data_IF_927513176292
#
_entry.id   IF_927513176292
#
_cell.length_a   1.000
_cell.length_b   1.000
_cell.length_c   1.000
_cell.angle_alpha   90.00
_cell.angle_beta   90.00
_cell.angle_gamma   90.00
#
_symmetry.space_group_name_H-M   'P 1'
#
loop_
_entity.id
_entity.type
_entity.pdbx_description
1 polymer ?
#
# COMPACT_ATOMS: atom_id res chain seq x y z
N UNK A 1 2.17 0.81 -16.30
CA UNK A 1 1.20 1.11 -15.16
C UNK A 1 1.47 0.43 -14.36
N UNK A 2 2.17 0.66 -13.41
CA UNK A 2 2.44 -0.75 -12.24
C UNK A 2 0.62 -1.01 -11.30
N UNK A 3 0.28 -2.30 -12.04
CA UNK A 3 -0.57 -3.19 -12.03
C UNK A 3 -0.55 -3.96 -10.63
N UNK A 4 -1.40 -3.38 -9.50
CA UNK A 4 -1.61 -3.92 -8.14
C UNK A 4 -2.63 -5.11 -8.00
N UNK A 5 -2.69 -6.56 -8.62
CA UNK A 5 -3.46 -7.72 -8.36
C UNK A 5 -2.92 -8.33 -6.64
N UNK A 6 -4.26 -8.82 -6.50
CA UNK A 6 -4.79 -9.65 -5.17
C UNK A 6 -4.43 -11.14 -6.27
N UNK A 7 -4.27 -11.67 -4.60
CA UNK A 7 -3.62 -13.24 -5.31
C UNK A 7 -4.50 -14.32 -4.02
N UNK A 8 -4.34 -15.50 -3.94
CA UNK A 8 -4.03 -16.37 -2.77
C UNK A 8 -2.61 -17.03 -2.65
N UNK A 9 -2.23 -17.42 -1.84
CA UNK A 9 -1.02 -18.60 -1.73
C UNK A 9 -1.12 -19.77 -1.74
N UNK A 10 -0.83 -20.51 -1.60
CA UNK A 10 -1.23 -22.47 -1.55
C UNK A 10 -2.14 -22.59 -0.19
N UNK A 11 -1.64 -21.58 0.69
CA UNK A 11 -2.15 -21.86 2.49
C UNK A 11 -2.74 -20.86 2.72
N UNK A 12 -3.57 -20.16 1.37
CA UNK A 12 -5.09 -19.39 1.52
C UNK A 12 -5.14 -17.56 1.96
N UNK A 13 -3.13 -17.79 2.14
CA UNK A 13 -3.39 -15.97 3.07
C UNK A 13 -3.34 -15.19 1.74
N UNK A 14 -3.96 -13.94 1.94
CA UNK A 14 -4.51 -13.19 0.54
C UNK A 14 -2.92 -12.07 0.29
N UNK A 15 -2.47 -12.18 -0.95
CA UNK A 15 -1.20 -11.35 -1.36
C UNK A 15 -1.38 -10.54 -1.99
N UNK A 16 -0.70 -9.58 -2.13
CA UNK A 16 -0.53 -8.26 -2.73
C UNK A 16 0.55 -8.33 -3.48
N UNK A 17 0.25 -8.12 -5.00
CA UNK A 17 1.39 -8.48 -6.07
C UNK A 17 1.47 -7.43 -6.91
N UNK A 18 2.50 -6.84 -6.94
CA UNK A 18 3.16 -5.61 -7.60
C UNK A 18 3.74 -6.09 -8.55
N UNK A 19 2.75 -6.05 -10.67
CA UNK A 19 3.27 -6.32 -11.54
C UNK A 19 3.96 -4.92 -12.66
N UNK A 20 5.17 -5.43 -13.03
CA UNK A 20 5.94 -4.78 -13.95
C UNK A 20 4.95 -4.41 -15.56
N UNK A 21 5.36 -3.69 -16.60
CA UNK A 21 4.61 -3.57 -17.55
C UNK A 21 5.18 -4.74 -18.40
N UNK A 22 5.58 -5.47 -18.32
CA UNK A 22 5.58 -6.47 -18.59
C UNK A 22 4.94 -8.12 -18.08
N UNK A 23 4.11 -8.05 -17.41
CA UNK A 23 3.28 -8.06 -16.56
C UNK A 23 4.20 -9.74 -16.04
N UNK A 24 5.26 -9.26 -15.20
CA UNK A 24 6.31 -10.19 -14.69
C UNK A 24 5.83 -9.42 -13.08
N UNK A 25 5.84 -10.43 -11.62
CA UNK A 25 6.28 -9.75 -10.25
C UNK A 25 7.22 -9.27 -10.47
N UNK A 26 6.54 -8.13 -9.65
CA UNK A 26 8.66 -7.19 -8.85
C UNK A 26 8.61 -7.13 -7.44
N UNK A 27 7.54 -7.93 -7.08
CA UNK A 27 6.89 -8.01 -5.50
C UNK A 27 5.64 -8.55 -5.29
N UNK A 28 5.39 -9.31 -4.00
CA UNK A 28 5.07 -10.05 -3.46
C UNK A 28 4.86 -9.72 -2.08
N UNK A 29 3.69 -9.23 -1.42
CA UNK A 29 3.79 -9.38 -0.28
C UNK A 29 2.13 -9.67 0.36
N UNK A 30 2.83 -9.96 1.63
CA UNK A 30 1.10 -10.27 2.72
C UNK A 30 0.30 -8.83 2.37
N UNK A 31 -1.22 -9.59 2.42
CA UNK A 31 -1.79 -8.57 2.16
C UNK A 31 -2.08 -7.16 3.62
N UNK A 32 -2.38 -8.45 5.11
CA UNK A 32 -2.11 -7.41 6.05
C UNK A 32 -1.30 -6.39 6.11
N UNK A 33 -0.11 -6.89 6.00
CA UNK A 33 1.19 -5.63 5.79
C UNK A 33 1.43 -4.58 4.83
N UNK A 34 1.01 -4.47 3.54
CA UNK A 34 0.68 -3.74 2.80
C UNK A 34 -0.16 -2.70 3.29
N UNK A 35 -1.91 -3.51 3.44
CA UNK A 35 -3.17 -2.38 3.94
C UNK A 35 -2.94 -1.81 4.97
N UNK A 36 -2.07 -2.43 5.92
CA UNK A 36 -1.70 -1.53 7.03
C UNK A 36 -0.64 -0.61 6.97
N UNK A 37 -0.03 -0.47 6.25
CA UNK A 37 1.02 0.29 5.99
C UNK A 37 0.61 1.52 5.18
N UNK A 38 -0.40 1.35 4.42
CA UNK A 38 -1.15 2.59 3.46
C UNK A 38 -1.79 3.15 4.53
N UNK A 39 -2.82 2.42 5.47
CA UNK A 39 -3.50 3.46 6.45
C UNK A 39 -2.36 4.26 6.88
N UNK A 40 -1.18 3.68 7.77
CA UNK A 40 -0.31 4.68 8.50
C UNK A 40 -0.08 6.05 7.75
N UNK A 41 0.54 5.60 6.23
CA UNK A 41 0.86 6.76 5.04
C UNK A 41 -0.67 7.93 5.59
N UNK A 42 -1.76 7.51 5.48
CA UNK A 42 -2.57 8.16 5.08
C UNK A 42 -3.14 9.01 6.73
N UNK A 43 -2.72 8.45 7.60
CA UNK A 43 -2.80 8.88 8.46
C UNK A 43 -1.85 9.72 9.29
N UNK A 44 -0.62 9.10 8.79
CA UNK A 44 1.04 10.40 8.64
C UNK A 44 0.33 11.70 7.97
N UNK A 45 -0.09 11.39 6.41
CA UNK A 45 -0.37 12.38 5.63
C UNK A 45 -1.43 13.46 5.97
N UNK A 46 -2.34 12.88 6.56
CA UNK A 46 -3.39 13.98 7.15
C UNK A 46 -3.18 14.49 8.53
N UNK A 47 -2.40 13.67 9.57
CA UNK A 47 -1.79 14.43 10.38
C UNK A 47 -0.36 16.07 9.83
N UNK A 48 0.49 15.43 8.98
CA UNK A 48 1.03 16.64 8.80
C UNK A 48 0.19 17.80 7.89
N UNK A 49 -0.87 17.82 6.98
CA UNK A 49 -1.75 18.51 6.00
C UNK A 49 -2.24 19.31 8.17
N UNK A 50 -2.81 18.35 8.50
CA UNK A 50 -3.19 19.42 9.96
C UNK A 50 -2.55 20.49 10.53
N UNK A 51 -1.28 19.66 10.80
CA UNK A 51 0.18 20.53 11.48
C UNK A 51 -0.04 21.71 10.71
N UNK A 52 0.65 21.40 9.26
CA UNK A 52 0.70 22.78 7.88
C UNK A 52 -0.25 23.73 7.92
N UNK A 53 -1.57 23.22 8.29
CA UNK A 53 -2.61 24.00 8.59
C UNK A 53 -2.86 25.22 9.76
N UNK A 54 -2.32 24.56 11.05
CA UNK A 54 -1.63 25.06 12.28
C UNK A 54 -1.02 26.04 12.56
N UNK A 55 0.37 25.75 11.43
CA UNK A 55 1.42 26.75 11.49
C UNK A 55 0.99 27.76 10.28
N UNK A 56 -0.27 27.91 9.71
CA UNK A 56 -0.70 29.19 8.83
C UNK A 56 -1.47 30.28 9.38
N UNK A 57 -1.74 30.23 10.67
CA UNK A 57 -2.87 30.69 11.74
C UNK A 57 -1.99 31.84 12.57
#
# INVERSE_FOLDING_TARGET
MTNRTTHRSKSGKKLYAVRDKEGKFKDIQDYKRAHSQDMKRTSKAELDAAAKKKNKK
#
